data_IF_682803089097
#
_entry.id   IF_682803089097
#
_cell.length_a   1.000
_cell.length_b   1.000
_cell.length_c   1.000
_cell.angle_alpha   90.00
_cell.angle_beta   90.00
_cell.angle_gamma   90.00
#
_symmetry.space_group_name_H-M   'P 1'
#
loop_
_entity.id
_entity.type
_entity.pdbx_description
1 polymer ?
#
# COMPACT_ATOMS: atom_id res chain seq x y z
N UNK A 1 -0.49 49.83 50.77
CA UNK A 1 -1.35 49.46 49.16
C UNK A 1 -0.30 49.26 48.12
N UNK A 2 1.08 49.04 48.39
CA UNK A 2 1.47 49.15 47.04
C UNK A 2 2.42 47.62 47.25
N UNK A 3 2.80 47.20 48.39
CA UNK A 3 3.70 45.84 48.22
C UNK A 3 2.90 44.55 47.23
N UNK A 4 1.78 44.35 47.18
CA UNK A 4 0.93 43.65 46.47
C UNK A 4 1.25 44.10 44.72
N UNK A 5 0.95 45.08 44.51
CA UNK A 5 1.29 44.88 42.89
C UNK A 5 2.63 44.56 42.92
N UNK A 6 3.69 45.06 43.66
CA UNK A 6 5.54 44.58 43.49
C UNK A 6 5.22 42.88 43.41
N UNK A 7 4.82 42.63 44.80
CA UNK A 7 4.38 40.89 45.09
C UNK A 7 4.06 40.38 43.81
N UNK A 8 2.61 40.22 42.72
CA UNK A 8 2.10 40.16 41.63
C UNK A 8 3.37 40.06 40.39
N UNK A 9 3.98 40.89 40.51
CA UNK A 9 5.31 41.38 39.25
C UNK A 9 5.88 40.50 39.34
N UNK A 10 6.61 40.40 40.57
CA UNK A 10 7.86 39.17 40.94
C UNK A 10 7.39 37.82 40.50
N UNK A 11 6.24 37.62 41.04
CA UNK A 11 5.46 36.05 41.04
C UNK A 11 5.42 35.41 39.66
N UNK A 12 4.44 36.89 38.44
CA UNK A 12 4.50 36.47 37.26
C UNK A 12 6.17 36.68 36.66
N UNK A 13 6.44 37.11 36.91
CA UNK A 13 8.14 37.21 36.37
C UNK A 13 9.09 36.13 36.39
N UNK A 14 8.44 35.17 37.87
CA UNK A 14 9.26 33.69 38.37
C UNK A 14 8.54 32.66 37.31
N UNK A 15 7.19 32.82 37.08
CA UNK A 15 6.81 31.87 36.07
C UNK A 15 6.91 31.78 34.93
N UNK A 16 6.90 33.65 34.35
CA UNK A 16 7.42 33.68 32.94
C UNK A 16 8.78 32.48 32.83
N UNK A 17 9.56 32.71 33.75
CA UNK A 17 11.21 32.30 33.70
C UNK A 17 10.68 30.54 33.58
N UNK A 18 9.91 30.20 34.63
CA UNK A 18 9.68 28.51 34.55
C UNK A 18 9.33 28.02 32.96
N UNK A 19 8.17 28.68 32.64
CA UNK A 19 7.75 28.33 31.03
C UNK A 19 8.94 28.67 30.02
N UNK A 20 10.10 29.74 30.32
CA UNK A 20 11.09 29.66 29.16
C UNK A 20 12.19 28.88 29.57
N UNK A 21 12.54 28.44 30.75
CA UNK A 21 12.96 26.91 31.62
C UNK A 21 12.85 26.15 30.85
N UNK A 22 11.12 25.41 30.92
CA UNK A 22 11.09 24.36 30.50
C UNK A 22 10.82 24.52 29.17
N UNK A 23 10.43 25.54 27.89
CA UNK A 23 11.02 25.20 26.48
C UNK A 23 12.30 24.98 26.21
N UNK A 24 13.36 25.93 27.19
CA UNK A 24 14.68 25.63 26.47
C UNK A 24 14.95 24.17 26.65
N UNK A 25 14.71 23.83 27.65
CA UNK A 25 15.01 22.38 28.64
C UNK A 25 14.51 21.22 27.09
N UNK A 26 13.43 21.75 26.74
CA UNK A 26 12.59 20.81 25.90
C UNK A 26 12.87 21.21 24.02
N UNK A 27 13.91 22.51 23.97
CA UNK A 27 14.03 22.13 22.41
C UNK A 27 14.78 21.60 21.48
N UNK A 28 15.03 20.26 22.12
CA UNK A 28 15.98 19.22 21.28
C UNK A 28 14.72 17.86 21.38
N UNK A 29 13.56 17.86 21.83
CA UNK A 29 12.38 17.12 22.24
C UNK A 29 11.61 16.55 21.25
N UNK A 30 11.78 16.33 20.65
CA UNK A 30 10.46 16.13 19.31
C UNK A 30 9.33 15.59 19.41
N UNK A 31 8.67 16.65 18.98
CA UNK A 31 6.99 16.79 18.55
C UNK A 31 6.81 17.54 19.89
N UNK A 32 7.98 18.11 20.72
CA UNK A 32 7.37 19.67 21.61
C UNK A 32 6.88 20.34 21.10
N UNK A 33 6.21 20.84 21.87
CA UNK A 33 5.62 22.17 21.48
C UNK A 33 5.66 23.48 22.39
N UNK A 34 5.95 24.29 22.25
CA UNK A 34 6.34 25.64 22.96
C UNK A 34 5.33 26.25 23.87
N UNK A 35 5.54 26.13 25.04
CA UNK A 35 4.30 26.84 26.05
C UNK A 35 4.40 28.41 26.14
N UNK A 36 3.73 29.04 26.26
CA UNK A 36 3.40 30.67 26.36
C UNK A 36 2.85 31.45 27.69
N UNK A 37 3.27 31.66 28.71
CA UNK A 37 2.34 32.33 29.71
C UNK A 37 1.90 33.65 29.47
N UNK A 38 0.70 33.59 29.64
CA UNK A 38 -0.41 34.56 29.38
C UNK A 38 -0.65 35.13 30.59
N UNK A 39 -1.04 36.69 30.50
CA UNK A 39 -0.89 37.48 32.11
C UNK A 39 -2.16 37.81 31.65
N UNK A 40 -3.02 38.50 32.68
CA UNK A 40 -4.08 39.28 32.92
C UNK A 40 -3.72 40.18 33.69
N UNK A 41 -4.25 42.03 33.65
CA UNK A 41 -4.47 42.68 34.59
C UNK A 41 -5.47 42.31 35.66
N UNK A 42 -5.45 42.99 36.53
CA UNK A 42 -6.33 43.01 37.82
C UNK A 42 -6.64 44.16 38.30
N UNK A 43 -8.05 44.78 37.88
CA UNK A 43 -8.53 45.54 38.64
C UNK A 43 -9.54 45.43 40.08
N UNK A 44 -9.30 46.58 40.61
CA UNK A 44 -10.17 46.83 41.78
C UNK A 44 -11.59 46.87 41.54
N UNK A 45 -12.90 46.49 41.10
CA UNK A 45 -14.15 46.79 40.81
C UNK A 45 -14.26 47.38 41.96
N UNK A 46 -14.71 48.41 42.22
CA UNK A 46 -15.49 48.84 43.33
C UNK A 46 -16.89 48.81 42.99
N UNK A 47 -17.43 47.99 44.24
CA UNK A 47 -18.20 47.33 43.84
C UNK A 47 -19.75 48.71 44.48
N UNK A 48 -20.05 49.64 43.74
CA UNK A 48 -20.92 50.74 43.78
C UNK A 48 -20.39 51.93 43.01
N UNK A 49 -21.46 52.37 42.13
CA UNK A 49 -21.06 53.11 41.25
C UNK A 49 -20.25 54.27 41.59
N UNK A 50 -19.06 55.12 40.74
CA UNK A 50 -18.94 56.40 40.56
C UNK A 50 -17.84 56.90 41.15
N UNK A 51 -16.77 56.24 40.14
CA UNK A 51 -15.28 56.87 40.38
C UNK A 51 -14.41 56.65 39.96
N UNK A 52 -13.63 57.06 38.89
CA UNK A 52 -12.93 57.16 37.46
C UNK A 52 -11.56 56.89 37.94
N UNK A 53 -11.06 56.44 38.94
CA UNK A 53 -9.24 56.14 39.16
C UNK A 53 -9.73 54.65 40.35
N UNK A 54 -9.70 54.12 39.28
CA UNK A 54 -9.41 52.32 39.75
C UNK A 54 -8.23 52.13 39.83
N UNK A 55 -7.09 51.69 40.37
CA UNK A 55 -5.86 52.04 40.58
C UNK A 55 -5.84 50.18 40.13
N UNK A 56 -5.06 49.85 39.05
CA UNK A 56 -5.12 48.71 38.80
C UNK A 56 -4.43 47.62 40.44
N UNK A 57 -4.30 46.89 40.55
CA UNK A 57 -4.14 45.66 41.74
C UNK A 57 -2.99 44.76 41.54
N UNK A 58 -2.49 44.98 40.50
CA UNK A 58 -1.27 44.47 39.63
C UNK A 58 -2.09 43.27 38.71
N UNK A 59 -1.15 41.81 38.22
CA UNK A 59 -1.25 41.35 37.58
C UNK A 59 -1.40 39.90 37.89
N UNK A 60 -1.72 38.61 37.38
CA UNK A 60 -2.05 37.54 37.52
C UNK A 60 -1.67 36.72 35.94
N UNK A 61 -1.39 35.85 35.88
CA UNK A 61 -1.17 34.16 35.17
C UNK A 61 -2.56 33.63 34.75
N UNK A 62 -2.74 34.13 33.99
CA UNK A 62 -4.40 33.64 33.03
C UNK A 62 -4.33 32.20 32.87
N UNK A 63 -3.08 31.91 31.66
CA UNK A 63 -2.98 30.98 31.03
C UNK A 63 -1.49 30.77 30.94
N UNK A 64 -1.03 29.06 31.10
CA UNK A 64 -0.27 28.85 30.16
C UNK A 64 -0.57 27.95 28.63
N UNK A 65 -0.44 28.55 27.83
CA UNK A 65 -0.90 28.30 26.47
C UNK A 65 -0.01 27.76 26.19
N UNK A 66 -0.42 26.09 24.83
CA UNK A 66 0.60 25.34 24.50
C UNK A 66 0.50 26.46 22.51
N UNK A 67 1.67 26.27 22.16
CA UNK A 67 1.61 27.01 20.75
C UNK A 67 1.87 25.49 19.65
N UNK A 68 1.17 25.28 19.18
CA UNK A 68 0.25 23.98 18.25
C UNK A 68 1.21 24.14 16.87
N UNK A 69 2.13 25.16 16.80
CA UNK A 69 2.64 25.83 15.54
C UNK A 69 3.56 24.21 14.88
N UNK A 70 3.61 24.17 13.40
CA UNK A 70 4.54 22.71 13.22
C UNK A 70 6.27 23.60 13.09
N UNK A 71 6.99 22.21 13.73
CA UNK A 71 8.40 22.33 14.39
C UNK A 71 8.86 21.59 12.83
N UNK A 72 10.58 22.29 12.68
CA UNK A 72 11.45 21.49 11.44
C UNK A 72 10.52 19.85 10.84
N UNK A 73 10.66 19.44 9.90
CA UNK A 73 10.47 18.07 9.96
C UNK A 73 12.08 17.54 8.93
N UNK A 74 12.90 16.90 10.14
CA UNK A 74 13.89 16.17 10.14
C UNK A 74 13.97 14.97 9.27
N UNK A 75 14.49 14.15 8.47
CA UNK A 75 14.78 13.37 7.85
C UNK A 75 15.23 12.03 8.90
N UNK A 76 14.88 10.93 8.81
CA UNK A 76 15.64 10.21 9.67
C UNK A 76 16.18 8.79 9.03
N UNK A 77 17.28 7.77 9.30
CA UNK A 77 17.17 6.27 8.75
C UNK A 77 16.22 5.58 8.86
N UNK A 78 15.26 5.34 9.76
CA UNK A 78 14.25 4.42 10.50
C UNK A 78 12.79 4.94 10.00
N UNK A 79 12.57 3.73 8.96
CA UNK A 79 11.26 4.06 8.30
C UNK A 79 9.96 3.80 9.34
N UNK A 80 9.81 3.80 10.48
CA UNK A 80 8.87 3.54 11.75
C UNK A 80 8.78 4.77 12.12
N UNK A 81 10.07 5.69 11.83
CA UNK A 81 9.82 7.32 12.71
C UNK A 81 9.14 8.03 11.21
N UNK A 82 7.94 8.90 12.05
CA UNK A 82 6.91 9.34 11.37
C UNK A 82 6.58 11.01 11.82
N UNK A 83 6.69 11.62 10.68
CA UNK A 83 5.85 12.73 11.10
C UNK A 83 5.02 13.33 10.29
N UNK A 84 4.31 13.99 11.16
CA UNK A 84 2.87 14.86 10.62
C UNK A 84 3.14 15.93 9.64
N UNK A 85 3.28 16.41 8.87
CA UNK A 85 2.99 17.71 7.75
C UNK A 85 1.88 18.20 7.51
N UNK A 86 1.42 19.30 8.98
CA UNK A 86 -0.18 19.59 9.13
C UNK A 86 -0.68 19.41 10.02
N UNK A 87 -1.49 19.50 9.57
CA UNK A 87 -2.87 19.43 11.18
C UNK A 87 -2.81 17.73 11.61
N UNK A 88 -2.96 17.74 12.40
CA UNK A 88 -3.63 16.07 13.34
C UNK A 88 -2.35 15.99 14.32
N UNK A 89 -3.04 14.99 15.10
CA UNK A 89 -2.24 13.83 16.19
C UNK A 89 -2.04 12.62 16.02
N UNK A 90 -1.18 11.93 16.11
CA UNK A 90 -1.25 10.31 16.44
C UNK A 90 -1.96 9.80 17.44
N UNK A 91 -3.29 9.04 17.15
CA UNK A 91 -4.10 8.12 17.86
C UNK A 91 -2.99 7.34 18.74
N UNK A 92 -2.85 7.17 20.48
CA UNK A 92 -2.31 5.89 20.95
C UNK A 92 -3.17 5.48 21.55
N UNK A 93 -2.98 4.03 21.99
CA UNK A 93 -3.94 3.45 23.17
C UNK A 93 -2.77 3.50 24.22
N UNK A 94 -3.28 3.99 25.47
CA UNK A 94 -2.81 3.24 26.91
C UNK A 94 -2.65 1.40 27.25
N UNK A 95 -1.97 2.00 28.59
CA UNK A 95 -1.62 0.40 29.17
C UNK A 95 -3.05 0.02 29.20
N UNK A 96 -3.85 0.98 29.63
CA UNK A 96 -5.58 0.60 30.43
C UNK A 96 -6.43 1.13 29.02
N UNK A 97 -5.74 1.14 27.96
CA UNK A 97 -6.87 1.18 26.81
C UNK A 97 -7.46 2.43 26.34
N UNK A 98 -7.27 3.00 27.00
CA UNK A 98 -7.27 4.83 26.89
C UNK A 98 -6.77 5.35 26.15
N UNK A 99 -7.26 6.35 24.85
CA UNK A 99 -6.59 6.68 24.37
C UNK A 99 -6.04 8.59 23.99
N UNK A 100 -4.51 8.52 24.12
CA UNK A 100 -3.91 9.54 24.31
C UNK A 100 -3.54 9.99 23.10
N UNK A 101 -2.94 11.54 22.77
CA UNK A 101 -2.46 12.39 21.57
C UNK A 101 -1.45 12.74 21.46
N UNK A 102 -0.31 12.53 20.33
CA UNK A 102 0.96 13.07 20.54
C UNK A 102 1.32 13.45 19.11
N UNK A 103 2.26 14.18 19.06
CA UNK A 103 3.09 14.81 17.56
C UNK A 103 4.66 14.10 17.32
N UNK A 104 5.15 13.08 18.97
CA UNK A 104 6.45 12.71 18.62
C UNK A 104 5.74 11.33 17.96
N UNK A 105 6.28 11.05 16.98
CA UNK A 105 6.00 9.87 15.90
C UNK A 105 7.21 8.74 15.90
N UNK A 106 8.31 8.54 17.25
CA UNK A 106 9.25 7.88 17.06
C UNK A 106 8.28 6.61 17.70
N UNK A 107 8.64 5.93 17.04
CA UNK A 107 7.52 4.31 16.66
C UNK A 107 8.66 3.65 16.65
N UNK A 108 8.70 2.05 16.94
CA UNK A 108 9.21 1.17 17.41
C UNK A 108 7.98 0.03 17.05
N UNK A 109 8.71 -1.64 16.53
CA UNK A 109 7.54 -2.49 16.50
C UNK A 109 7.81 -3.32 17.96
N UNK A 110 6.98 -3.59 18.63
CA UNK A 110 7.04 -4.86 19.69
C UNK A 110 7.50 -6.02 19.58
N UNK A 111 7.34 -6.97 20.49
CA UNK A 111 7.59 -8.53 20.83
C UNK A 111 6.67 -8.99 19.86
N UNK A 112 5.17 -8.45 20.48
CA UNK A 112 3.79 -8.98 19.46
C UNK A 112 3.68 -8.11 18.33
N UNK A 113 4.67 -7.38 17.47
CA UNK A 113 4.00 -7.13 16.41
C UNK A 113 3.58 -5.19 16.16
N UNK A 114 3.09 -4.86 17.84
CA UNK A 114 2.46 -3.63 17.61
C UNK A 114 3.47 -2.41 17.30
N UNK A 115 2.82 -1.60 16.59
CA UNK A 115 3.85 -0.17 16.63
C UNK A 115 3.59 0.82 18.10
N UNK A 116 4.39 1.21 18.71
CA UNK A 116 4.37 1.61 19.97
C UNK A 116 5.72 2.53 19.78
N UNK A 117 5.08 3.79 21.08
CA UNK A 117 6.11 4.20 21.13
C UNK A 117 6.94 4.03 22.04
N UNK A 118 7.79 5.18 22.80
CA UNK A 118 9.16 4.45 24.04
C UNK A 118 8.07 4.83 25.58
N UNK A 119 7.04 4.96 25.58
CA UNK A 119 5.98 4.93 26.71
C UNK A 119 5.15 3.67 26.81
N UNK A 120 5.95 2.67 25.27
CA UNK A 120 4.59 1.34 24.96
C UNK A 120 3.10 1.67 24.49
N UNK A 121 2.58 2.77 24.83
CA UNK A 121 1.73 3.18 23.66
C UNK A 121 1.81 2.70 22.53
N UNK A 122 -0.20 2.10 22.28
CA UNK A 122 0.36 1.34 20.54
C UNK A 122 -0.44 2.53 19.50
N UNK A 123 0.04 2.96 18.75
CA UNK A 123 -0.21 3.63 17.30
C UNK A 123 -1.40 2.67 16.93
N UNK A 124 -2.69 4.05 17.04
CA UNK A 124 -4.02 3.58 16.56
C UNK A 124 -4.02 3.83 14.85
N UNK A 125 -4.73 3.10 14.52
CA UNK A 125 -5.26 3.08 12.65
C UNK A 125 -6.32 2.17 12.78
N UNK A 126 -6.70 2.10 11.53
CA UNK A 126 -7.88 1.03 10.75
C UNK A 126 -6.97 0.14 10.05
N UNK A 127 -7.42 -1.53 9.88
CA UNK A 127 -7.05 -2.13 9.25
C UNK A 127 -7.49 -2.22 7.72
N UNK A 128 -6.59 -2.59 6.91
CA UNK A 128 -6.95 -2.84 5.81
C UNK A 128 -7.43 -4.14 5.20
N UNK A 129 -7.86 -4.25 4.11
CA UNK A 129 -8.08 -5.50 3.28
C UNK A 129 -6.83 -5.65 1.91
N UNK A 130 -6.98 -6.92 1.41
CA UNK A 130 -5.87 -7.24 0.01
C UNK A 130 -6.12 -6.02 -1.20
N UNK A 131 -7.38 -5.31 -1.09
CA UNK A 131 -7.85 -4.49 -1.83
C UNK A 131 -6.67 -3.14 -1.49
N UNK A 132 -6.55 -2.73 -0.37
CA UNK A 132 -6.57 -1.68 0.26
C UNK A 132 -7.63 -0.72 0.95
N UNK A 133 -8.80 -1.31 1.18
CA UNK A 133 -10.09 -1.12 1.62
C UNK A 133 -10.21 -1.29 3.14
N UNK A 134 -10.93 -0.18 3.87
CA UNK A 134 -11.16 -0.45 5.27
C UNK A 134 -11.94 -1.79 5.76
N UNK A 135 -11.04 -3.17 6.48
CA UNK A 135 -11.61 -3.97 7.12
C UNK A 135 -11.67 -4.17 8.58
N UNK A 136 -12.72 -3.20 9.14
CA UNK A 136 -12.46 -3.18 10.80
C UNK A 136 -12.54 -1.88 11.05
N UNK A 137 -13.16 -1.71 12.45
CA UNK A 137 -13.10 -0.22 12.89
C UNK A 137 -11.86 0.52 12.99
N UNK A 138 -12.23 1.86 12.76
CA UNK A 138 -11.45 3.07 13.42
C UNK A 138 -11.05 3.00 14.44
N UNK A 139 -9.31 3.42 14.71
CA UNK A 139 -8.88 3.25 16.48
C UNK A 139 -8.85 2.36 16.91
N UNK A 140 -7.82 1.13 16.12
CA UNK A 140 -7.58 0.19 16.55
C UNK A 140 -6.07 0.10 16.48
N UNK A 141 -5.38 -0.77 17.68
CA UNK A 141 -3.55 -0.80 17.32
C UNK A 141 -3.06 -1.40 16.00
N UNK A 142 -2.75 -0.48 15.70
CA UNK A 142 -2.05 -1.34 14.33
C UNK A 142 -1.07 -2.40 14.45
N UNK A 143 -0.88 -3.78 13.99
CA UNK A 143 -0.23 -4.60 14.40
C UNK A 143 1.18 -5.27 13.15
N UNK A 144 1.86 -5.45 12.96
CA UNK A 144 2.96 -5.95 11.96
C UNK A 144 3.09 -6.81 11.95
N UNK A 145 2.81 -8.40 11.84
CA UNK A 145 2.83 -9.52 12.06
C UNK A 145 3.94 -9.79 10.73
N UNK A 146 4.98 -11.00 11.27
CA UNK A 146 5.98 -11.49 9.79
C UNK A 146 5.36 -12.53 8.99
N UNK A 147 3.88 -12.36 9.10
CA UNK A 147 3.35 -13.07 7.76
C UNK A 147 4.07 -13.24 6.71
N UNK A 148 4.31 -14.82 5.95
CA UNK A 148 4.93 -14.99 4.93
C UNK A 148 3.64 -14.70 4.02
N UNK A 149 3.93 -13.88 2.60
CA UNK A 149 2.78 -14.10 1.69
C UNK A 149 2.74 -15.70 0.96
N UNK A 150 1.47 -16.06 1.09
CA UNK A 150 1.42 -17.48 0.54
C UNK A 150 1.60 -17.45 -0.98
N UNK A 151 2.24 -18.40 -1.62
CA UNK A 151 2.11 -18.94 -2.75
C UNK A 151 0.36 -18.53 -3.68
N UNK A 152 0.39 -17.96 -4.69
CA UNK A 152 -0.23 -17.94 -5.60
C UNK A 152 -0.17 -18.75 -6.99
N UNK A 153 -1.32 -19.72 -7.12
CA UNK A 153 -1.24 -21.08 -8.32
C UNK A 153 -1.66 -19.57 -9.30
N UNK A 154 -1.38 -20.30 -10.71
CA UNK A 154 -1.72 -19.55 -11.90
C UNK A 154 -3.22 -20.16 -11.98
N UNK A 155 -4.11 -18.94 -12.54
CA UNK A 155 -5.36 -19.19 -12.84
C UNK A 155 -5.92 -18.81 -14.09
N UNK A 156 -5.16 -17.62 -14.65
CA UNK A 156 -5.47 -17.18 -15.90
C UNK A 156 -4.13 -16.24 -16.23
N UNK A 157 -3.54 -16.95 -17.87
CA UNK A 157 -2.15 -16.13 -18.14
C UNK A 157 -3.02 -15.54 -19.51
N UNK A 158 -2.25 -14.49 -19.83
CA UNK A 158 -2.18 -13.51 -20.50
C UNK A 158 -1.15 -13.57 -21.30
N UNK A 159 -1.33 -13.57 -22.99
CA UNK A 159 -0.71 -13.52 -23.56
C UNK A 159 -0.54 -12.79 -24.82
N UNK A 160 0.36 -11.85 -25.15
CA UNK A 160 0.21 -11.19 -26.39
C UNK A 160 0.99 -10.83 -27.20
N UNK A 161 0.99 -11.67 -28.99
CA UNK A 161 2.36 -11.74 -29.60
C UNK A 161 1.62 -10.98 -30.93
N UNK A 162 2.82 -10.37 -31.70
CA UNK A 162 2.77 -10.52 -32.87
C UNK A 162 3.50 -11.59 -33.72
N UNK A 163 2.66 -12.52 -34.37
CA UNK A 163 2.77 -13.61 -35.32
C UNK A 163 3.08 -13.20 -36.55
N UNK A 164 4.23 -14.11 -37.19
CA UNK A 164 4.81 -13.47 -38.54
C UNK A 164 3.80 -14.14 -39.46
N UNK A 165 3.09 -13.77 -40.08
CA UNK A 165 2.45 -14.14 -41.37
C UNK A 165 2.98 -14.31 -42.45
N UNK A 166 4.29 -14.34 -42.88
CA UNK A 166 5.14 -15.19 -43.66
C UNK A 166 5.52 -16.67 -43.25
N UNK A 167 5.69 -16.62 -42.05
CA UNK A 167 5.90 -17.81 -41.76
C UNK A 167 4.61 -19.41 -42.54
N UNK A 168 5.56 -20.16 -42.84
CA UNK A 168 4.74 -21.24 -43.77
C UNK A 168 4.41 -21.89 -42.56
N UNK A 169 2.84 -22.61 -43.53
CA UNK A 169 2.36 -23.98 -42.55
C UNK A 169 3.12 -25.21 -42.44
N UNK A 170 2.92 -25.92 -41.43
CA UNK A 170 3.53 -26.72 -41.19
C UNK A 170 2.88 -28.04 -40.84
N UNK A 171 2.45 -29.20 -42.26
CA UNK A 171 1.85 -30.19 -42.16
C UNK A 171 2.38 -31.53 -41.18
N UNK A 172 3.62 -31.38 -40.79
CA UNK A 172 3.78 -32.54 -39.66
C UNK A 172 3.38 -32.49 -38.55
N UNK A 173 3.15 -33.87 -37.42
CA UNK A 173 3.01 -33.45 -36.18
C UNK A 173 3.97 -32.67 -35.78
N UNK A 174 3.38 -32.17 -34.12
CA UNK A 174 4.38 -31.69 -33.48
C UNK A 174 5.53 -32.29 -32.89
N UNK A 175 6.47 -32.04 -32.52
CA UNK A 175 7.52 -33.34 -31.98
C UNK A 175 8.22 -31.88 -31.28
N UNK A 176 8.30 -31.61 -29.85
CA UNK A 176 8.89 -30.99 -29.49
C UNK A 176 10.24 -30.52 -29.49
N UNK A 177 10.91 -32.08 -29.55
CA UNK A 177 12.52 -32.18 -29.61
C UNK A 177 12.90 -32.09 -30.78
N UNK A 178 12.02 -31.65 -32.08
CA UNK A 178 12.29 -31.42 -33.88
C UNK A 178 11.55 -29.53 -33.60
N UNK A 179 12.70 -28.83 -33.97
CA UNK A 179 12.28 -27.52 -34.21
C UNK A 179 11.72 -27.01 -35.80
N UNK A 180 11.95 -28.38 -36.25
CA UNK A 180 11.04 -27.89 -37.85
C UNK A 180 9.47 -28.23 -37.80
N UNK A 181 8.99 -28.57 -36.58
CA UNK A 181 7.79 -29.03 -36.05
C UNK A 181 6.75 -27.97 -35.62
N UNK A 182 7.22 -27.06 -35.34
CA UNK A 182 6.57 -25.68 -34.79
C UNK A 182 7.14 -24.35 -35.07
N UNK A 183 6.86 -23.16 -35.38
CA UNK A 183 6.80 -21.64 -35.96
C UNK A 183 7.32 -21.07 -35.19
N UNK A 184 7.16 -21.30 -33.73
CA UNK A 184 7.52 -20.05 -32.55
C UNK A 184 7.35 -20.82 -31.58
N UNK A 185 8.48 -20.59 -30.05
CA UNK A 185 8.38 -21.13 -29.30
C UNK A 185 8.18 -19.76 -28.14
N UNK A 186 7.64 -20.05 -26.91
CA UNK A 186 8.04 -18.67 -25.67
C UNK A 186 7.81 -19.50 -24.32
N UNK A 187 8.10 -19.09 -23.33
CA UNK A 187 8.07 -19.77 -22.26
C UNK A 187 7.84 -18.65 -21.35
N UNK A 188 7.59 -19.58 -20.19
CA UNK A 188 7.15 -18.19 -18.79
C UNK A 188 7.24 -19.49 -17.94
N UNK A 189 7.47 -19.32 -16.27
CA UNK A 189 6.92 -20.03 -14.88
C UNK A 189 6.32 -19.68 -14.45
N UNK A 190 5.44 -20.62 -14.98
CA UNK A 190 4.21 -20.79 -13.36
C UNK A 190 4.34 -21.08 -12.39
N UNK A 191 3.79 -21.21 -11.20
CA UNK A 191 3.21 -21.57 -10.27
C UNK A 191 2.14 -22.33 -9.71
N UNK A 192 2.63 -23.63 -8.86
CA UNK A 192 1.27 -24.69 -8.00
C UNK A 192 0.72 -24.02 -7.16
N UNK A 193 -0.13 -25.14 -6.14
CA UNK A 193 -1.23 -24.31 -5.33
C UNK A 193 0.06 -23.89 -4.16
N UNK A 194 0.96 -25.02 -3.92
CA UNK A 194 2.24 -25.08 -3.40
C UNK A 194 3.12 -24.23 -3.53
N UNK A 195 3.32 -23.57 -4.13
CA UNK A 195 4.15 -22.58 -4.73
C UNK A 195 5.72 -23.24 -5.40
N UNK A 196 5.15 -24.51 -6.03
CA UNK A 196 6.13 -25.13 -6.63
C UNK A 196 6.26 -24.48 -8.12
N UNK A 197 7.71 -24.13 -8.77
CA UNK A 197 7.79 -23.71 -9.86
C UNK A 197 7.28 -24.67 -11.21
N UNK A 198 6.49 -24.53 -12.29
CA UNK A 198 6.56 -24.87 -13.87
C UNK A 198 6.85 -24.20 -14.69
N UNK A 199 8.14 -25.01 -15.23
CA UNK A 199 8.24 -23.74 -16.48
C UNK A 199 7.31 -24.26 -17.87
N UNK A 200 7.01 -23.63 -17.84
CA UNK A 200 5.84 -23.85 -19.47
C UNK A 200 6.42 -23.48 -20.66
N UNK A 201 6.27 -24.29 -21.45
CA UNK A 201 6.79 -23.53 -22.96
C UNK A 201 5.37 -23.71 -23.96
N UNK A 202 5.04 -22.71 -24.55
CA UNK A 202 3.79 -22.25 -25.48
C UNK A 202 4.90 -22.26 -27.22
N UNK A 203 4.32 -23.65 -27.84
CA UNK A 203 4.69 -23.56 -29.13
C UNK A 203 3.43 -23.33 -30.11
N UNK A 204 4.34 -22.69 -30.47
CA UNK A 204 3.19 -22.25 -32.18
C UNK A 204 2.99 -22.72 -32.93
N UNK A 205 2.69 -23.49 -34.04
CA UNK A 205 2.54 -23.85 -35.47
C UNK A 205 1.66 -23.25 -36.31
N UNK A 206 1.79 -22.60 -36.97
CA UNK A 206 0.96 -22.40 -38.38
C UNK A 206 0.63 -24.04 -38.91
N UNK A 207 -1.06 -23.97 -39.37
CA UNK A 207 -1.38 -24.79 -40.18
C UNK A 207 -2.41 -24.52 -41.83
N UNK A 208 -2.44 -23.68 -41.71
CA UNK A 208 -3.14 -23.03 -42.34
C UNK A 208 -2.59 -21.36 -43.23
N UNK A 209 -2.22 -20.93 -44.69
CA UNK A 209 -2.11 -19.70 -44.86
C UNK A 209 -3.43 -18.77 -44.82
N UNK A 210 -3.26 -17.34 -44.82
CA UNK A 210 -4.24 -16.83 -44.95
C UNK A 210 -5.24 -16.91 -46.29
N UNK A 211 -6.58 -17.01 -46.26
CA UNK A 211 -7.48 -17.33 -47.95
C UNK A 211 -8.23 -15.90 -48.10
N UNK A 212 -7.71 -15.44 -49.00
CA UNK A 212 -8.53 -14.54 -49.68
C UNK A 212 -9.98 -14.35 -49.74
N UNK A 213 -10.30 -13.12 -49.44
CA UNK A 213 -11.91 -13.16 -49.25
C UNK A 213 -12.92 -12.62 -50.70
N UNK A 214 -13.96 -13.62 -50.86
CA UNK A 214 -14.45 -13.17 -51.98
C UNK A 214 -15.72 -12.02 -51.74
N UNK A 215 -15.30 -10.71 -52.59
CA UNK A 215 -15.84 -9.58 -52.13
C UNK A 215 -17.37 -9.51 -52.78
N UNK A 216 -17.42 -10.54 -53.98
CA UNK A 216 -18.70 -10.83 -55.05
C UNK A 216 -19.68 -11.82 -54.18
N UNK A 217 -19.50 -12.43 -53.78
CA UNK A 217 -20.29 -13.05 -52.27
C UNK A 217 -21.61 -12.31 -51.30
N UNK A 218 -22.47 -12.65 -51.62
CA UNK A 218 -23.61 -12.09 -51.01
C UNK A 218 -23.91 -12.81 -49.66
N UNK A 219 -23.55 -12.17 -48.02
CA UNK A 219 -22.52 -11.03 -47.78
C UNK A 219 -21.34 -11.34 -48.48
N UNK A 220 -20.42 -10.59 -48.63
CA UNK A 220 -19.34 -10.27 -49.04
C UNK A 220 -18.52 -11.26 -47.67
N UNK A 221 -17.27 -12.56 -48.72
CA UNK A 221 -16.91 -12.79 -47.81
C UNK A 221 -15.47 -12.09 -47.28
N UNK A 222 -14.93 -11.80 -46.11
CA UNK A 222 -13.75 -10.50 -45.86
C UNK A 222 -12.53 -11.64 -46.09
N UNK A 223 -12.65 -12.85 -46.40
CA UNK A 223 -11.64 -13.84 -46.12
C UNK A 223 -10.98 -14.13 -44.54
N UNK A 224 -9.99 -14.50 -44.33
CA UNK A 224 -9.56 -15.20 -43.06
C UNK A 224 -7.74 -14.98 -43.09
N UNK A 225 -6.94 -14.45 -41.88
CA UNK A 225 -5.56 -14.63 -42.10
C UNK A 225 -5.13 -16.02 -41.76
N UNK A 226 -4.12 -16.88 -41.15
CA UNK A 226 -3.70 -17.45 -41.01
C UNK A 226 -4.27 -18.14 -40.13
N UNK A 227 -3.88 -19.85 -40.01
CA UNK A 227 -4.99 -20.81 -38.86
C UNK A 227 -3.73 -21.49 -38.22
N UNK A 228 -3.61 -20.93 -36.93
CA UNK A 228 -2.26 -21.19 -35.69
C UNK A 228 -3.09 -22.37 -34.66
N UNK A 229 -2.16 -22.98 -34.10
CA UNK A 229 -2.25 -24.21 -32.77
C UNK A 229 -1.07 -23.64 -32.08
N UNK A 230 -1.84 -23.87 -30.27
CA UNK A 230 -1.14 -23.47 -29.79
C UNK A 230 -0.71 -24.69 -28.80
N UNK A 231 0.13 -25.37 -28.66
CA UNK A 231 0.71 -26.85 -27.98
C UNK A 231 1.48 -26.03 -26.54
N UNK A 232 1.07 -26.53 -25.53
CA UNK A 232 1.83 -26.41 -23.87
C UNK A 232 3.07 -27.58 -23.82
N UNK A 233 3.97 -27.36 -23.17
CA UNK A 233 4.98 -28.35 -22.53
C UNK A 233 4.91 -27.78 -21.11
N UNK A 234 4.90 -28.70 -19.78
CA UNK A 234 5.37 -28.37 -18.49
C UNK A 234 6.95 -29.32 -18.31
N UNK A 235 7.31 -28.40 -17.83
CA UNK A 235 8.59 -28.83 -16.82
C UNK A 235 9.47 -29.82 -17.94
N UNK A 236 9.55 -29.76 -19.24
CA UNK A 236 10.11 -30.55 -20.17
C UNK A 236 9.85 -31.90 -20.36
N UNK A 237 8.74 -32.25 -19.30
CA UNK A 237 7.53 -33.36 -19.88
C UNK A 237 7.14 -32.72 -21.35
N UNK A 238 7.71 -33.42 -22.17
CA UNK A 238 6.93 -33.97 -23.49
C UNK A 238 5.38 -34.59 -23.58
N UNK A 239 5.41 -35.21 -22.53
CA UNK A 239 4.28 -36.46 -22.29
C UNK A 239 2.93 -35.30 -21.22
N UNK A 240 3.31 -34.22 -21.21
CA UNK A 240 2.02 -33.34 -20.79
C UNK A 240 0.70 -33.34 -21.57
N UNK A 241 -0.13 -34.41 -20.57
CA UNK A 241 -1.20 -34.58 -21.06
C UNK A 241 -2.28 -33.24 -20.85
N UNK A 242 -2.36 -32.51 -21.77
CA UNK A 242 -3.12 -31.17 -22.09
C UNK A 242 -4.45 -31.73 -22.82
N UNK A 243 -4.08 -33.20 -23.13
CA UNK A 243 -5.43 -34.13 -23.25
C UNK A 243 -4.98 -35.80 -22.96
N UNK A 244 -5.93 -35.96 -21.93
CA UNK A 244 -5.60 -37.41 -20.60
C UNK A 244 -4.64 -38.54 -21.33
N UNK A 245 -4.47 -38.76 -20.10
CA UNK A 245 -3.76 -39.98 -19.87
C UNK A 245 -4.39 -41.26 -19.23
N UNK A 246 -5.55 -41.85 -20.24
CA UNK A 246 -5.91 -42.77 -19.18
C UNK A 246 -5.89 -43.86 -20.10
N UNK A 247 -4.38 -44.57 -20.93
CA UNK A 247 -4.72 -46.04 -21.06
C UNK A 247 -3.87 -46.61 -22.23
N UNK A 248 -2.85 -45.89 -22.66
CA UNK A 248 -2.00 -46.13 -24.30
C UNK A 248 -0.69 -45.50 -24.44
N UNK A 249 -0.07 -46.12 -25.37
CA UNK A 249 1.37 -45.90 -25.92
C UNK A 249 1.34 -44.76 -26.88
N UNK A 250 2.49 -43.91 -26.25
CA UNK A 250 2.35 -42.53 -26.12
C UNK A 250 1.13 -41.83 -27.15
N UNK A 251 0.40 -40.81 -26.63
CA UNK A 251 -0.66 -39.82 -27.65
C UNK A 251 0.27 -39.23 -28.05
N UNK A 252 -0.50 -38.63 -29.23
CA UNK A 252 0.55 -37.39 -29.84
C UNK A 252 -0.24 -36.41 -29.01
N UNK A 253 0.58 -35.15 -28.72
CA UNK A 253 0.35 -33.58 -28.44
C UNK A 253 -0.71 -33.18 -29.19
N UNK A 254 -1.73 -32.57 -28.24
CA UNK A 254 -3.14 -32.32 -28.48
C UNK A 254 -3.19 -30.52 -28.31
N UNK A 255 -3.85 -29.49 -29.24
CA UNK A 255 -3.14 -28.34 -29.00
C UNK A 255 -3.90 -27.72 -27.72
N UNK A 256 -3.84 -26.85 -27.07
CA UNK A 256 -4.72 -25.99 -25.84
C UNK A 256 -5.84 -25.05 -26.90
N UNK A 257 -5.29 -24.76 -27.89
CA UNK A 257 -5.92 -23.61 -28.47
C UNK A 257 -5.74 -24.03 -30.28
N UNK A 258 -6.55 -23.52 -31.00
CA UNK A 258 -6.67 -23.42 -32.51
C UNK A 258 -7.46 -22.22 -32.62
N UNK A 259 -6.93 -21.16 -33.13
CA UNK A 259 -7.75 -19.71 -33.87
C UNK A 259 -6.98 -19.50 -35.03
N UNK A 260 -8.11 -18.87 -35.69
CA UNK A 260 -7.77 -18.11 -36.92
C UNK A 260 -7.85 -16.45 -37.08
N UNK A 261 -6.89 -16.25 -37.73
CA UNK A 261 -6.76 -14.99 -37.40
C UNK A 261 -7.99 -14.27 -38.75
N UNK A 262 -8.71 -12.79 -38.27
CA UNK A 262 -9.10 -12.65 -39.14
C UNK A 262 -8.45 -12.03 -40.75
N UNK A 263 -8.88 -11.57 -41.92
CA UNK A 263 -7.98 -11.11 -42.71
C UNK A 263 -7.28 -9.70 -42.64
N UNK A 264 -7.53 -9.07 -41.64
CA UNK A 264 -6.75 -7.70 -40.84
C UNK A 264 -5.92 -7.98 -40.44
N UNK A 265 -5.29 -9.60 -39.68
CA UNK A 265 -4.52 -9.40 -38.86
C UNK A 265 -5.03 -9.65 -37.29
N UNK A 266 -6.04 -9.33 -36.94
CA UNK A 266 -6.02 -9.76 -35.80
C UNK A 266 -7.25 -10.73 -35.19
N UNK A 267 -7.29 -10.83 -34.09
CA UNK A 267 -8.14 -12.27 -33.32
C UNK A 267 -9.82 -12.15 -33.59
N UNK A 268 -10.26 -12.88 -33.53
CA UNK A 268 -11.90 -13.02 -33.66
C UNK A 268 -12.34 -12.59 -32.05
N UNK A 269 -13.67 -12.79 -31.61
CA UNK A 269 -14.17 -12.78 -30.39
C UNK A 269 -13.80 -14.32 -30.13
N UNK A 270 -13.68 -14.58 -28.50
CA UNK A 270 -13.15 -15.95 -27.95
C UNK A 270 -11.77 -16.62 -27.85
N UNK A 271 -10.91 -15.14 -27.24
CA UNK A 271 -9.47 -15.56 -27.63
C UNK A 271 -8.94 -16.07 -26.12
N UNK A 272 -10.00 -17.08 -25.84
CA UNK A 272 -9.61 -17.48 -24.04
C UNK A 272 -9.93 -18.98 -24.18
N UNK A 273 -8.66 -19.49 -24.10
CA UNK A 273 -9.07 -20.84 -23.97
C UNK A 273 -8.70 -21.43 -22.59
N UNK A 274 -9.50 -22.62 -22.12
CA UNK A 274 -9.33 -23.15 -21.27
C UNK A 274 -8.16 -24.55 -21.43
N UNK A 275 -7.30 -24.22 -20.73
CA UNK A 275 -6.06 -25.49 -20.57
C UNK A 275 -6.99 -26.30 -19.34
N UNK A 276 -7.37 -27.62 -20.37
CA UNK A 276 -8.13 -28.83 -19.37
C UNK A 276 -6.74 -29.32 -18.28
N UNK A 277 -5.69 -29.21 -18.38
CA UNK A 277 -4.62 -29.52 -17.35
C UNK A 277 -3.08 -29.04 -18.09
N UNK A 278 -2.43 -28.45 -16.35
CA UNK A 278 -0.72 -28.01 -16.60
C UNK A 278 -0.75 -29.17 -15.38
N UNK A 279 0.58 -30.30 -15.63
CA UNK A 279 1.07 -31.26 -14.27
C UNK A 279 1.62 -30.26 -13.87
N UNK A 280 1.45 -30.37 -12.45
CA UNK A 280 2.01 -29.54 -11.27
C UNK A 280 3.74 -29.94 -11.11
N UNK A 281 4.61 -30.18 -11.88
CA UNK A 281 5.76 -30.30 -12.08
C UNK A 281 6.43 -31.64 -10.80
N UNK A 282 7.34 -32.00 -10.55
CA UNK A 282 7.89 -33.01 -9.73
C UNK A 282 7.22 -33.23 -8.27
N UNK A 283 6.99 -32.02 -7.95
CA UNK A 283 6.24 -31.99 -6.61
C UNK A 283 4.78 -31.42 -6.36
N UNK A 284 3.88 -31.11 -7.20
CA UNK A 284 2.63 -30.14 -7.39
C UNK A 284 1.48 -31.19 -8.12
N UNK A 285 0.64 -30.80 -7.36
CA UNK A 285 -1.13 -31.49 -7.75
C UNK A 285 -0.85 -30.71 -9.19
N UNK A 286 -1.67 -30.94 -9.83
CA UNK A 286 -1.99 -30.48 -11.34
C UNK A 286 -2.79 -29.57 -11.54
N UNK A 287 -2.72 -28.39 -12.25
CA UNK A 287 -3.72 -26.96 -12.07
C UNK A 287 -4.58 -27.43 -13.47
N UNK A 288 -6.01 -26.70 -13.16
CA UNK A 288 -7.17 -27.40 -13.80
C UNK A 288 -7.73 -26.20 -13.90
N UNK A 289 -8.03 -25.87 -14.77
CA UNK A 289 -9.04 -24.58 -15.41
C UNK A 289 -8.30 -23.80 -15.50
N UNK A 290 -6.86 -23.60 -15.83
CA UNK A 290 -6.39 -22.33 -16.23
C UNK A 290 -6.82 -21.57 -17.41
N UNK A 291 -7.04 -20.38 -17.37
CA UNK A 291 -7.70 -20.11 -18.97
C UNK A 291 -6.02 -19.31 -19.49
N UNK A 292 -5.96 -19.20 -21.03
CA UNK A 292 -5.13 -18.74 -21.85
C UNK A 292 -5.66 -17.45 -22.77
N UNK A 293 -5.70 -16.44 -22.37
CA UNK A 293 -6.05 -14.88 -22.64
C UNK A 293 -5.00 -14.93 -23.97
N UNK A 294 -5.66 -14.82 -25.30
CA UNK A 294 -4.76 -14.49 -26.68
C UNK A 294 -5.34 -12.52 -27.23
N UNK A 295 -5.94 -12.27 -26.47
CA UNK A 295 -6.61 -11.05 -26.91
C UNK A 295 -5.44 -10.30 -27.38
N UNK A 296 -6.06 -9.48 -28.16
CA UNK A 296 -4.60 -8.33 -28.97
C UNK A 296 -3.40 -8.95 -29.39
N UNK A 297 -3.44 -10.13 -29.56
CA UNK A 297 -2.53 -10.96 -30.32
C UNK A 297 -2.71 -10.81 -31.94
N UNK A 298 -1.88 -10.59 -32.69
CA UNK A 298 -1.63 -9.62 -34.64
C UNK A 298 -0.92 -11.25 -35.40
N UNK A 299 -1.62 -10.59 -36.35
CA UNK A 299 -0.75 -11.78 -37.20
C UNK A 299 -0.03 -10.74 -38.39
N UNK A 300 0.51 -10.08 -38.45
CA UNK A 300 1.59 -9.40 -39.07
C UNK A 300 2.93 -9.62 -40.00
N UNK A 301 3.12 -8.71 -41.56
CA UNK A 301 3.88 -9.36 -41.90
C UNK A 301 5.45 -8.70 -40.76
N UNK A 302 6.47 -9.68 -39.68
CA UNK A 302 7.12 -9.05 -39.11
C UNK A 302 7.65 -10.04 -38.66
N UNK A 303 8.63 -9.98 -37.92
CA UNK A 303 9.35 -10.80 -36.97
C UNK A 303 8.85 -11.48 -35.61
N UNK A 304 8.37 -12.33 -35.76
CA UNK A 304 7.75 -12.93 -34.13
C UNK A 304 8.27 -11.85 -32.75
N UNK A 305 7.22 -11.67 -32.08
CA UNK A 305 7.48 -11.35 -30.61
C UNK A 305 6.31 -11.36 -30.12
N UNK A 306 6.74 -11.72 -28.97
CA UNK A 306 6.31 -11.39 -27.61
C UNK A 306 5.92 -10.11 -26.41
N UNK A 307 4.68 -9.53 -26.84
CA UNK A 307 4.61 -7.88 -26.34
C UNK A 307 4.51 -7.89 -24.78
N UNK A 308 3.47 -8.93 -24.27
CA UNK A 308 2.95 -9.79 -22.87
C UNK A 308 2.51 -10.54 -22.89
N UNK A 309 3.42 -11.45 -21.39
CA UNK A 309 2.82 -12.70 -20.93
C UNK A 309 3.14 -12.71 -19.61
N UNK A 310 1.73 -13.34 -18.79
CA UNK A 310 1.46 -12.73 -18.02
C UNK A 310 1.06 -13.60 -16.42
N UNK A 311 0.66 -13.85 -15.91
CA UNK A 311 -0.41 -14.36 -15.17
C UNK A 311 -0.03 -15.99 -14.51
N UNK A 312 1.29 -16.36 -14.34
CA UNK A 312 1.90 -17.49 -13.75
C UNK A 312 1.54 -17.65 -12.32
N UNK A 313 1.25 -16.48 -11.65
CA UNK A 313 1.20 -16.96 -10.28
C UNK A 313 2.72 -16.21 -9.45
N UNK A 314 2.81 -16.69 -8.45
CA UNK A 314 4.18 -16.51 -8.14
C UNK A 314 4.28 -17.38 -6.40
N UNK A 315 5.64 -17.56 -6.28
CA UNK A 315 5.56 -18.34 -4.92
C UNK A 315 5.62 -18.14 -3.53
N UNK A 316 5.98 -18.50 -2.87
CA UNK A 316 5.64 -18.01 -1.39
C UNK A 316 6.94 -16.74 -0.98
N UNK A 317 6.75 -15.95 -0.82
CA UNK A 317 7.46 -14.53 -0.25
C UNK A 317 7.58 -14.55 1.15
N UNK A 318 8.93 -14.24 1.91
CA UNK A 318 8.95 -14.02 3.16
C UNK A 318 8.86 -12.15 3.07
N UNK A 319 8.53 -12.05 4.31
CA UNK A 319 8.20 -10.52 4.50
C UNK A 319 9.89 -9.75 4.78
N UNK A 320 9.91 -8.98 3.99
CA UNK A 320 11.00 -8.09 3.64
C UNK A 320 11.39 -7.14 3.96
N UNK A 321 10.12 -5.61 4.27
CA UNK A 321 9.75 -4.50 4.58
C UNK A 321 8.90 -4.13 4.92
N UNK A 322 8.61 -3.24 5.97
CA UNK A 322 7.28 -2.52 6.37
C UNK A 322 7.57 -0.69 5.53
N UNK A 323 6.97 -0.76 4.73
CA UNK A 323 6.75 1.26 4.09
C UNK A 323 5.50 1.70 4.72
N UNK A 324 5.51 2.72 4.87
CA UNK A 324 4.24 3.69 5.38
C UNK A 324 4.27 4.71 4.62
N UNK A 325 3.22 4.77 3.48
CA UNK A 325 2.65 5.83 2.31
C UNK A 325 2.43 6.99 3.11
N UNK A 326 2.49 8.16 2.40
CA UNK A 326 2.31 9.37 2.99
C UNK A 326 0.73 9.76 3.05
N UNK A 327 -0.30 8.64 2.89
CA UNK A 327 -1.70 8.59 3.14
C UNK A 327 -1.91 7.89 4.40
N UNK A 328 -0.86 7.22 5.20
CA UNK A 328 -0.38 6.16 6.31
C UNK A 328 -0.85 4.83 6.01
N UNK A 329 -0.67 4.41 5.04
CA UNK A 329 -1.00 2.99 4.62
C UNK A 329 0.37 1.94 4.61
N UNK A 330 -0.21 1.70 5.64
CA UNK A 330 1.39 0.31 6.10
C UNK A 330 1.62 -0.65 5.15
N UNK A 331 2.31 -0.91 4.28
CA UNK A 331 2.58 -1.81 3.03
C UNK A 331 3.54 -2.85 3.56
N UNK A 332 3.12 -4.08 3.55
CA UNK A 332 4.10 -5.22 3.55
C UNK A 332 4.47 -5.63 2.54
N UNK A 333 6.19 -5.99 2.09
CA UNK A 333 6.60 -5.88 1.06
C UNK A 333 7.31 -7.08 1.22
N UNK A 334 6.91 -8.20 0.27
CA UNK A 334 7.87 -9.28 0.47
C UNK A 334 8.13 -9.87 -0.68
N UNK A 335 9.64 -10.85 -0.57
CA UNK A 335 10.53 -11.21 -1.52
C UNK A 335 10.08 -11.73 -2.86
N UNK A 336 8.87 -12.12 -2.75
CA UNK A 336 8.04 -12.63 -4.10
C UNK A 336 7.66 -11.73 -5.13
N UNK A 337 8.24 -10.38 -4.82
CA UNK A 337 7.59 -8.98 -5.45
C UNK A 337 6.86 -8.43 -5.17
N UNK A 338 5.65 -9.50 -4.46
CA UNK A 338 3.83 -8.94 -3.90
C UNK A 338 3.86 -7.85 -2.87
N UNK A 339 3.61 -6.80 -2.42
CA UNK A 339 2.81 -6.29 -1.76
C UNK A 339 1.75 -6.46 -1.26
N UNK A 340 1.59 -6.28 0.40
CA UNK A 340 -0.02 -6.12 1.06
C UNK A 340 -0.17 -4.62 1.98
N UNK A 341 -1.09 -4.21 1.69
CA UNK A 341 -1.82 -3.36 2.64
C UNK A 341 -1.72 -4.07 4.21
N UNK A 342 -2.01 -3.43 5.25
CA UNK A 342 -2.35 -4.38 6.27
C UNK A 342 -2.66 -3.21 7.33
N UNK A 343 -2.77 -2.18 7.42
CA UNK A 343 -3.27 -0.77 7.92
C UNK A 343 -3.16 0.37 7.60
N UNK A 344 -4.01 1.23 8.31
CA UNK A 344 -3.58 2.60 7.64
C UNK A 344 -3.41 3.67 9.31
N UNK A 345 -2.64 4.25 9.46
CA UNK A 345 -2.65 4.89 10.31
C UNK A 345 -3.80 6.18 10.85
N UNK A 346 -4.20 6.19 11.66
CA UNK A 346 -5.27 7.26 11.79
C UNK A 346 -4.58 8.56 12.20
N UNK A 347 -5.07 9.96 12.28
CA UNK A 347 -5.01 11.41 13.00
C UNK A 347 -6.41 11.68 13.46
N UNK A 348 -5.92 12.01 14.49
CA UNK A 348 -7.22 12.98 15.44
C UNK A 348 -6.67 14.40 15.07
N UNK A 349 -7.93 15.32 15.09
CA UNK A 349 -7.49 16.72 15.77
C UNK A 349 -8.57 17.22 16.36
N UNK A 350 -8.94 18.54 17.04
CA UNK A 350 -9.93 18.94 18.38
C UNK A 350 -9.99 20.38 17.70
N UNK A 351 -11.07 20.75 17.74
CA UNK A 351 -11.45 21.76 17.87
C UNK A 351 -11.33 23.51 18.47
N UNK A 352 -10.55 22.63 19.56
CA UNK A 352 -9.68 23.62 20.58
C UNK A 352 -8.62 23.03 21.14
N UNK A 353 -7.64 23.13 20.34
CA UNK A 353 -5.88 22.35 20.95
C UNK A 353 -5.55 22.83 22.81
N UNK A 354 -6.27 24.34 22.62
CA UNK A 354 -5.57 24.80 24.06
C UNK A 354 -6.21 24.71 25.22
N UNK A 355 -7.19 23.48 24.89
CA UNK A 355 -8.47 23.11 25.98
C UNK A 355 -7.81 21.20 26.15
N UNK A 356 -6.53 20.37 25.27
CA UNK A 356 -5.89 20.02 25.55
C UNK A 356 -5.20 19.80 26.92
N UNK A 357 -5.20 18.90 27.87
CA UNK A 357 -4.42 18.36 29.17
C UNK A 357 -3.19 18.01 28.89
N UNK A 358 -1.87 18.02 28.67
CA UNK A 358 -0.79 17.63 28.65
C UNK A 358 -0.32 16.89 30.16
N UNK A 359 -0.30 15.07 29.40
CA UNK A 359 -0.16 14.18 30.86
C UNK A 359 1.44 13.77 30.75
N UNK A 360 2.11 14.04 30.50
CA UNK A 360 3.85 13.98 30.30
C UNK A 360 4.25 13.50 29.02
N UNK A 361 5.43 12.85 28.70
CA UNK A 361 5.78 12.38 27.31
C UNK A 361 5.39 13.00 26.44
N UNK A 362 5.04 14.26 25.97
CA UNK A 362 4.46 15.17 25.42
C UNK A 362 3.36 14.67 24.46
N UNK A 363 2.36 14.31 25.31
CA UNK A 363 0.94 13.25 25.20
C UNK A 363 0.29 14.39 25.54
N UNK A 364 -1.38 14.40 25.41
CA UNK A 364 -1.97 14.66 25.33
C UNK A 364 -3.72 14.09 25.86
N UNK A 365 -4.33 14.31 26.51
CA UNK A 365 -5.04 13.65 26.88
C UNK A 365 -6.74 14.84 26.30
N UNK A 366 -7.90 14.60 26.25
CA UNK A 366 -8.89 15.42 25.80
C UNK A 366 -9.59 15.92 27.17
N UNK A 367 -10.15 17.23 27.48
CA UNK A 367 -10.54 17.56 28.12
C UNK A 367 -11.97 17.96 27.63
N UNK A 368 -12.60 18.78 28.85
CA UNK A 368 -14.09 19.09 28.51
C UNK A 368 -13.75 20.20 27.75
N UNK A 369 -13.08 20.99 27.96
CA UNK A 369 -12.62 22.75 26.74
C UNK A 369 -12.18 22.21 25.66
N UNK A 370 -11.40 21.10 25.56
CA UNK A 370 -10.99 21.06 23.79
C UNK A 370 -12.30 20.31 23.70
N UNK A 371 -12.96 19.81 23.50
CA UNK A 371 -14.19 18.92 23.35
C UNK A 371 -13.86 17.08 22.94
N UNK A 372 -14.82 16.57 22.41
CA UNK A 372 -14.43 15.60 21.88
C UNK A 372 -13.45 15.47 20.55
N UNK A 373 -12.67 14.29 20.46
CA UNK A 373 -11.92 14.43 19.43
C UNK A 373 -12.78 14.69 18.21
N UNK A 374 -12.15 14.70 17.18
CA UNK A 374 -12.90 14.90 15.79
C UNK A 374 -12.66 13.69 15.18
N UNK A 375 -13.82 12.86 14.45
CA UNK A 375 -13.31 11.59 13.69
C UNK A 375 -12.44 11.41 13.30
N UNK A 376 -11.53 10.53 13.48
CA UNK A 376 -10.22 9.72 13.31
C UNK A 376 -10.55 9.60 11.92
N UNK A 377 -9.49 10.37 11.26
CA UNK A 377 -9.11 10.21 9.81
C UNK A 377 -8.13 9.88 8.81
N UNK A 378 -8.16 10.21 7.42
CA UNK A 378 -6.91 9.59 6.70
C UNK A 378 -5.98 10.82 6.97
N UNK A 379 -4.58 10.37 6.78
CA UNK A 379 -3.50 11.42 6.47
C UNK A 379 -3.25 12.04 4.75
N UNK A 380 -3.76 13.22 4.75
CA UNK A 380 -3.81 13.91 2.93
C UNK A 380 -5.66 14.00 3.52
N UNK A 381 -6.38 13.59 3.92
CA UNK A 381 -7.61 13.77 3.76
C UNK A 381 -8.31 14.66 4.61
N UNK A 382 -9.08 15.57 3.84
CA UNK A 382 -10.15 16.73 4.30
C UNK A 382 -9.24 17.64 5.48
N UNK A 383 -9.57 17.77 6.51
CA UNK A 383 -7.99 18.49 7.60
C UNK A 383 -6.77 18.19 8.02
N UNK A 384 -7.22 16.55 7.84
CA UNK A 384 -5.49 15.90 7.84
C UNK A 384 -4.58 16.42 7.29
N UNK A 385 -3.55 16.23 8.21
CA UNK A 385 -1.57 16.79 7.29
C UNK A 385 -1.38 15.27 6.54
N UNK A 386 -0.26 15.31 5.85
CA UNK A 386 0.13 14.27 5.10
C UNK A 386 1.01 13.52 6.30
N UNK A 387 1.21 12.15 6.23
CA UNK A 387 2.43 11.69 6.63
C UNK A 387 3.83 11.82 6.07
N UNK A 388 5.06 11.90 6.82
CA UNK A 388 5.65 11.61 6.23
C UNK A 388 7.01 10.33 7.11
N UNK A 389 7.30 9.72 5.99
CA UNK A 389 7.77 8.10 6.93
C UNK A 389 9.61 8.36 6.90
N UNK A 390 10.64 7.87 7.67
CA UNK A 390 11.51 8.42 7.54
C UNK A 390 11.88 9.28 8.28
N UNK A 391 10.83 10.44 9.01
CA UNK A 391 11.20 11.61 9.86
C UNK A 391 10.48 12.16 10.76
N UNK A 392 11.31 13.38 11.44
CA UNK A 392 10.47 13.36 13.02
C UNK A 392 10.20 14.93 12.93
N UNK A 393 9.05 15.11 13.57
CA UNK A 393 8.85 16.71 14.29
C UNK A 393 9.85 17.21 15.26
N UNK A 394 10.31 18.59 14.56
CA UNK A 394 11.52 18.87 15.96
C UNK A 394 10.65 20.04 16.92
N UNK A 395 10.93 19.97 17.72
CA UNK A 395 10.34 21.20 18.81
C UNK A 395 10.51 22.34 18.11
N UNK A 396 9.59 23.12 17.86
CA UNK A 396 8.75 24.25 17.61
C UNK A 396 9.24 25.56 18.60
N UNK A 397 10.10 24.95 19.55
CA UNK A 397 10.94 26.33 20.82
C UNK A 397 12.24 26.48 19.82
N UNK A 398 12.57 28.22 19.40
CA UNK A 398 13.38 28.60 19.21
C UNK A 398 14.14 29.35 20.19
N UNK A 399 15.72 28.93 20.06
CA UNK A 399 16.45 29.67 21.08
C UNK A 399 17.14 30.17 20.21
N UNK A 400 16.93 31.65 19.25
CA UNK A 400 17.41 32.14 18.92
C UNK A 400 16.91 33.71 19.30
#
# INVERSE_FOLDING_TARGET
>A
MGFQQGLSGLNISSKNLEVIGNNVANANTFGAKASRAEFADMYAASLGGGGSNGIGIGARVAAVAQQFTQGNITTTSNSLDLAINGRGFFALADSQGETVYSRNGQFKRDANGYLINNEKHQLLGQALDASGAPAGPAGTPIQLTNDSSPPQKASAITMTANMDARAKPIAAAIDFADAKTYSFVTSQTAYGDNGAPIALNYYFKKTADPTPGDPTATPPDPGTGGTWQVYLSADGNTNAASVQNDGGTPPLPTPIATFTFNANGTLPTGTVFTIASIPGGNNGQPLTGVTLNLSGTTEYSGAYAVTDLSGGGYAQGNLSDFVIETDGTVTARYTNGQSKALARVQLADFKNLNGLQPVGSNEWKPTASSGDPLPLGTPGSGVYGLLQSGALEESNVDLT
#
